data_IF_005426466486
#
_entry.id   IF_005426466486
#
_cell.length_a   1.000
_cell.length_b   1.000
_cell.length_c   1.000
_cell.angle_alpha   90.00
_cell.angle_beta   90.00
_cell.angle_gamma   90.00
#
_symmetry.space_group_name_H-M   'P 1'
#
loop_
_entity.id
_entity.type
_entity.pdbx_description
1 polymer ?
#
# COMPACT_ATOMS: atom_id res chain seq x y z
N UNK A 1 -6.94 16.94 5.52
CA UNK A 1 -6.72 17.97 6.71
C UNK A 1 -5.97 16.57 7.54
N UNK A 2 -5.69 17.43 8.54
CA UNK A 2 -5.07 16.42 9.57
C UNK A 2 -6.61 16.58 10.87
N UNK A 3 -6.73 15.56 10.80
CA UNK A 3 -8.25 15.62 12.47
C UNK A 3 -7.62 16.21 13.96
N UNK A 4 -8.25 17.33 14.48
CA UNK A 4 -7.92 18.04 14.98
C UNK A 4 -8.67 17.74 16.17
N UNK A 5 -8.42 17.24 17.60
CA UNK A 5 -9.22 16.92 18.66
C UNK A 5 -9.21 17.91 19.53
N UNK A 6 -9.90 18.85 19.59
CA UNK A 6 -10.18 19.49 21.39
C UNK A 6 -11.03 19.15 21.95
N UNK A 7 -10.24 18.80 23.37
CA UNK A 7 -10.99 18.39 24.51
C UNK A 7 -10.41 19.20 25.84
N UNK A 8 -11.51 20.05 26.09
CA UNK A 8 -11.42 21.02 27.40
C UNK A 8 -12.41 21.06 27.98
N UNK A 9 -12.05 21.22 29.33
CA UNK A 9 -12.77 21.24 30.60
C UNK A 9 -12.81 22.72 31.14
N UNK A 10 -13.95 23.40 31.75
CA UNK A 10 -14.05 24.21 32.18
C UNK A 10 -14.35 23.54 34.31
N UNK A 11 -13.54 23.31 35.22
CA UNK A 11 -13.91 23.27 36.23
C UNK A 11 -14.33 24.67 36.87
N UNK A 12 -15.82 24.53 36.95
CA UNK A 12 -15.97 26.16 38.19
C UNK A 12 -16.55 25.55 39.27
N UNK A 13 -16.38 24.44 39.89
CA UNK A 13 -15.80 23.60 41.20
C UNK A 13 -15.36 22.28 40.82
N UNK A 14 -14.68 22.09 42.02
CA UNK A 14 -13.52 21.16 42.03
C UNK A 14 -14.59 19.83 41.67
N UNK A 15 -14.08 19.12 40.71
CA UNK A 15 -14.41 17.87 40.16
C UNK A 15 -13.66 16.75 40.95
N UNK A 16 -13.55 16.08 42.06
CA UNK A 16 -13.46 14.95 42.43
C UNK A 16 -13.63 13.45 41.61
N UNK A 17 -12.60 13.28 41.64
CA UNK A 17 -12.55 11.78 40.74
C UNK A 17 -12.14 12.02 39.50
N UNK A 18 -11.49 11.03 38.64
CA UNK A 18 -11.15 10.66 37.15
C UNK A 18 -12.43 11.06 36.23
N UNK A 19 -12.25 11.89 35.13
CA UNK A 19 -13.08 12.08 33.85
C UNK A 19 -12.82 10.63 33.35
N UNK A 20 -13.28 9.40 32.45
CA UNK A 20 -13.30 8.66 31.52
C UNK A 20 -13.85 9.33 29.97
N UNK A 21 -12.81 9.17 28.95
CA UNK A 21 -13.41 9.21 27.44
C UNK A 21 -13.27 7.46 27.49
N UNK A 22 -14.44 7.30 27.24
CA UNK A 22 -14.94 6.19 26.49
C UNK A 22 -13.92 5.35 25.25
N UNK A 23 -14.07 4.63 24.84
CA UNK A 23 -13.09 4.05 23.92
C UNK A 23 -13.53 4.90 22.62
N UNK A 24 -12.45 5.72 22.48
CA UNK A 24 -12.72 6.80 21.17
C UNK A 24 -12.16 5.71 19.97
N UNK A 25 -13.13 5.58 18.82
CA UNK A 25 -12.77 5.28 17.93
C UNK A 25 -12.91 5.79 16.74
N UNK A 26 -11.36 5.96 16.43
CA UNK A 26 -11.39 6.84 14.74
C UNK A 26 -11.42 6.32 13.41
N UNK A 27 -12.40 6.26 12.74
CA UNK A 27 -12.68 6.07 11.52
C UNK A 27 -12.15 7.14 10.79
N UNK A 28 -10.99 6.68 9.70
CA UNK A 28 -10.83 7.87 8.76
C UNK A 28 -11.51 7.22 7.53
N UNK A 29 -11.95 8.00 6.85
CA UNK A 29 -12.48 7.83 5.34
C UNK A 29 -11.63 6.17 4.98
N UNK A 30 -12.53 5.38 4.46
CA UNK A 30 -11.96 4.23 3.84
C UNK A 30 -10.57 4.69 3.01
N UNK A 31 -9.75 4.04 2.97
CA UNK A 31 -8.40 4.59 2.27
C UNK A 31 -8.26 3.88 0.72
N UNK A 32 -9.02 4.86 -0.31
CA UNK A 32 -9.47 4.42 -1.44
C UNK A 32 -8.51 3.93 -2.12
N UNK A 33 -6.76 4.78 -1.40
CA UNK A 33 -5.42 4.16 -2.26
C UNK A 33 -4.89 3.47 -0.57
N UNK A 34 -4.58 2.29 -0.87
CA UNK A 34 -3.19 1.92 -0.06
C UNK A 34 -2.23 1.68 -0.50
N UNK A 35 -0.76 2.03 -0.45
CA UNK A 35 0.43 2.01 -0.89
C UNK A 35 1.26 1.39 -0.02
N UNK A 36 1.55 -0.10 -0.75
CA UNK A 36 2.80 -0.72 -0.02
C UNK A 36 4.09 -0.26 -0.75
N UNK A 37 4.89 -0.11 0.32
CA UNK A 37 6.45 0.37 -0.02
C UNK A 37 7.75 -0.92 0.38
N UNK A 38 8.66 -1.14 -0.30
CA UNK A 38 9.13 -2.03 -0.09
C UNK A 38 10.40 -1.82 -1.06
N UNK A 39 12.03 -2.84 -0.29
CA UNK A 39 13.18 -3.10 -1.27
C UNK A 39 12.63 -4.38 -1.41
N UNK A 40 12.80 -4.54 -2.74
CA UNK A 40 12.84 -5.92 -3.17
C UNK A 40 13.99 -6.67 -3.18
N UNK A 41 13.69 -7.89 -3.12
CA UNK A 41 14.77 -9.30 -3.16
C UNK A 41 14.82 -9.47 -4.25
N UNK A 42 16.25 -10.41 -4.90
CA UNK A 42 16.17 -10.88 -5.94
C UNK A 42 15.06 -12.17 -6.04
N UNK A 43 14.57 -12.25 -7.25
CA UNK A 43 13.41 -13.27 -7.54
C UNK A 43 12.07 -12.68 -7.46
N UNK A 44 11.51 -13.18 -7.34
CA UNK A 44 9.72 -13.25 -7.12
C UNK A 44 9.37 -12.47 -5.52
N UNK A 45 8.68 -11.15 -5.92
CA UNK A 45 8.22 -10.47 -4.91
C UNK A 45 6.68 -10.29 -4.84
N UNK A 46 6.39 -10.99 -3.89
CA UNK A 46 4.57 -11.41 -3.61
C UNK A 46 3.47 -9.24 -3.17
N UNK A 47 3.16 -9.01 -3.68
CA UNK A 47 2.24 -7.75 -3.29
C UNK A 47 0.99 -8.62 -3.07
N UNK A 48 0.32 -8.73 -1.92
CA UNK A 48 -1.10 -9.28 -1.73
C UNK A 48 -1.85 -7.82 -1.74
N UNK A 49 -3.04 -7.97 -3.20
CA UNK A 49 -4.08 -7.49 -3.67
C UNK A 49 -4.80 -6.96 -2.25
N UNK A 50 -5.08 -5.57 -1.91
CA UNK A 50 -6.10 -5.06 -0.37
C UNK A 50 -7.39 -5.54 -0.85
N UNK A 51 -7.70 -5.91 0.25
CA UNK A 51 -9.26 -6.76 0.62
C UNK A 51 -10.06 -5.41 1.06
N UNK A 52 -9.27 -4.19 1.99
CA UNK A 52 -9.85 -3.38 2.19
C UNK A 52 -9.38 -2.14 2.51
N UNK A 53 -10.37 -0.81 1.76
CA UNK A 53 -11.34 -0.90 1.73
C UNK A 53 -12.11 -1.47 0.16
N UNK A 54 -12.78 -1.98 0.71
CA UNK A 54 -13.65 -3.01 -0.75
C UNK A 54 -13.34 -1.92 -2.04
N UNK A 55 -13.19 -2.39 -3.20
CA UNK A 55 -13.00 -1.78 -4.37
C UNK A 55 -11.52 -1.92 -5.20
N UNK A 56 -10.63 -2.35 -4.77
CA UNK A 56 -9.72 -2.36 -5.87
C UNK A 56 -9.94 -2.63 -7.08
N UNK A 57 -9.84 -1.73 -8.42
CA UNK A 57 -9.71 -1.62 -9.53
C UNK A 57 -8.30 -1.85 -10.57
N UNK A 58 -7.29 -1.66 -9.75
CA UNK A 58 -6.22 -2.00 -10.10
C UNK A 58 -4.85 -1.48 -9.20
N UNK A 59 -3.87 -0.91 -9.94
CA UNK A 59 -2.50 -0.73 -9.58
C UNK A 59 -1.33 0.04 -9.99
N UNK A 60 -1.12 0.84 -9.62
CA UNK A 60 0.59 1.53 -10.22
C UNK A 60 1.59 1.41 -9.79
N UNK A 61 3.00 0.58 -9.99
CA UNK A 61 3.74 0.03 -9.81
C UNK A 61 5.00 1.16 -10.20
N UNK A 62 5.38 1.78 -8.89
CA UNK A 62 6.33 3.21 -9.34
C UNK A 62 7.71 2.32 -9.32
N UNK A 63 8.67 1.83 -9.77
CA UNK A 63 10.37 1.86 -9.45
C UNK A 63 11.16 2.61 -9.22
N UNK A 64 12.03 2.85 -8.08
CA UNK A 64 13.02 3.72 -8.10
C UNK A 64 13.79 4.19 -9.53
N UNK A 65 13.74 5.59 -9.58
CA UNK A 65 14.31 6.49 -10.91
C UNK A 65 15.63 5.84 -11.02
N UNK A 66 16.39 5.62 -9.97
CA UNK A 66 17.68 4.61 -10.05
C UNK A 66 17.95 3.34 -10.56
N UNK A 67 17.12 2.69 -10.64
CA UNK A 67 17.09 1.15 -10.27
C UNK A 67 17.59 0.80 -12.19
N UNK A 68 18.40 -0.12 -11.90
CA UNK A 68 19.09 -0.52 -13.45
C UNK A 68 18.74 -1.96 -13.46
N UNK A 69 17.92 -2.73 -12.22
CA UNK A 69 17.46 -4.04 -12.30
C UNK A 69 16.45 -4.30 -13.48
N UNK A 70 16.03 -5.46 -13.85
CA UNK A 70 15.38 -6.24 -14.77
C UNK A 70 14.25 -6.56 -13.91
N UNK A 71 12.78 -5.90 -14.17
CA UNK A 71 11.81 -6.18 -13.56
C UNK A 71 10.65 -6.73 -14.02
N UNK A 72 10.20 -7.56 -13.75
CA UNK A 72 9.25 -8.71 -14.30
C UNK A 72 7.69 -8.95 -13.74
N UNK A 73 6.47 -8.02 -14.64
CA UNK A 73 5.67 -8.67 -13.82
C UNK A 73 5.03 -10.42 -14.25
N UNK A 74 4.71 -10.86 -12.92
CA UNK A 74 4.37 -12.49 -13.09
C UNK A 74 3.36 -12.18 -12.37
N UNK A 75 2.26 -13.62 -13.21
CA UNK A 75 0.92 -14.25 -12.76
C UNK A 75 1.38 -15.52 -11.69
N UNK A 76 2.35 -16.08 -11.79
CA UNK A 76 2.53 -17.37 -10.76
C UNK A 76 3.95 -17.88 -10.30
N UNK A 77 4.48 -18.52 -9.66
CA UNK A 77 5.71 -18.71 -9.14
C UNK A 77 6.05 -19.91 -10.59
N UNK A 78 7.25 -19.53 -11.01
CA UNK A 78 7.22 -20.22 -12.37
C UNK A 78 6.70 -19.79 -13.86
N UNK A 79 6.26 -19.17 -13.64
CA UNK A 79 6.11 -17.91 -14.78
C UNK A 79 7.54 -17.32 -15.63
N UNK A 80 7.43 -17.04 -17.04
CA UNK A 80 8.20 -16.27 -17.32
C UNK A 80 8.23 -14.46 -17.88
N UNK A 81 6.83 -14.14 -17.31
CA UNK A 81 6.75 -12.92 -17.17
C UNK A 81 6.71 -11.96 -18.08
N UNK A 82 6.58 -10.44 -18.01
CA UNK A 82 6.31 -9.71 -18.78
C UNK A 82 7.51 -8.77 -18.04
N UNK A 83 8.63 -8.05 -18.92
CA UNK A 83 9.32 -7.10 -18.96
C UNK A 83 8.74 -5.88 -18.45
N UNK A 84 8.56 -5.24 -17.24
CA UNK A 84 7.96 -4.13 -17.47
C UNK A 84 9.40 -3.07 -17.26
N UNK A 85 8.70 -1.56 -17.01
CA UNK A 85 9.71 -0.48 -16.93
C UNK A 85 10.47 -0.41 -15.76
N UNK A 86 12.09 -0.20 -15.62
CA UNK A 86 13.16 -0.21 -15.05
C UNK A 86 13.07 0.97 -13.75
N UNK A 87 12.43 1.88 -14.70
CA UNK A 87 12.56 3.56 -13.65
C UNK A 87 11.40 4.40 -13.62
N UNK A 88 10.14 4.08 -14.77
CA UNK A 88 9.35 4.85 -15.15
C UNK A 88 8.16 3.69 -14.53
N UNK A 89 6.91 4.49 -14.83
CA UNK A 89 5.01 3.79 -13.56
C UNK A 89 4.82 2.84 -14.76
N UNK A 90 4.32 1.15 -14.29
CA UNK A 90 3.40 0.91 -14.67
C UNK A 90 1.89 0.66 -14.29
N UNK A 91 1.21 0.40 -14.99
CA UNK A 91 -0.45 0.69 -14.63
C UNK A 91 -0.86 -0.52 -15.02
N UNK A 92 -1.79 -1.40 -13.94
CA UNK A 92 -2.38 -2.34 -14.11
C UNK A 92 -3.62 -2.20 -14.02
N UNK A 93 -4.91 -2.63 -14.59
CA UNK A 93 -6.20 -2.67 -14.31
C UNK A 93 -6.45 -3.97 -14.33
N UNK A 94 -7.37 -4.27 -13.17
CA UNK A 94 -8.01 -5.51 -12.52
C UNK A 94 -9.63 -5.78 -13.18
N UNK A 95 -9.69 -7.14 -13.73
CA UNK A 95 -11.47 -7.32 -14.11
C UNK A 95 -11.97 -7.34 -12.71
N UNK A 96 -12.94 -6.69 -12.04
CA UNK A 96 -13.50 -6.49 -11.03
C UNK A 96 -14.16 -8.04 -10.95
N UNK A 97 -14.55 -8.90 -11.62
CA UNK A 97 -15.40 -9.70 -11.85
C UNK A 97 -13.91 -11.59 -10.72
N UNK A 98 -12.82 -11.10 -11.24
CA UNK A 98 -11.68 -11.72 -11.35
C UNK A 98 -10.53 -11.26 -10.11
N UNK A 99 -11.01 -10.44 -9.45
CA UNK A 99 -9.69 -9.64 -8.81
C UNK A 99 -9.03 -10.70 -8.29
N UNK A 100 -7.39 -10.53 -8.59
CA UNK A 100 -5.86 -11.47 -8.36
C UNK A 100 -5.24 -11.31 -6.96
N UNK A 101 -5.80 -12.41 -6.39
CA UNK A 101 -5.24 -12.25 -5.04
C UNK A 101 -3.84 -11.67 -4.31
N UNK A 102 -3.02 -11.37 -5.58
CA UNK A 102 -2.10 -11.09 -5.29
C UNK A 102 -0.67 -10.78 -6.81
N UNK A 103 -0.03 -10.17 -6.79
CA UNK A 103 0.23 -9.37 -8.35
C UNK A 103 2.35 -10.20 -7.67
N UNK A 104 2.89 -10.45 -8.78
CA UNK A 104 4.25 -11.19 -8.25
C UNK A 104 5.17 -9.84 -9.32
N UNK A 105 5.97 -9.51 -8.49
CA UNK A 105 6.89 -8.39 -9.00
C UNK A 105 8.50 -8.93 -9.14
N UNK A 106 9.05 -9.69 -10.24
CA UNK A 106 10.75 -10.01 -10.08
C UNK A 106 11.07 -9.26 -10.48
N UNK A 107 12.83 -9.63 -9.38
CA UNK A 107 13.45 -8.47 -9.51
C UNK A 107 14.82 -9.13 -10.30
N UNK A 108 16.01 -8.63 -10.95
CA UNK A 108 17.04 -9.76 -11.03
C UNK A 108 17.79 -9.17 -10.06
N UNK A 109 17.59 -8.53 -9.13
CA UNK A 109 18.46 -8.39 -8.21
C UNK A 109 18.05 -8.17 -7.01
N UNK A 110 18.21 -7.75 -5.83
CA UNK A 110 17.83 -7.27 -4.72
C UNK A 110 18.18 -5.84 -4.21
N UNK A 111 17.07 -4.84 -4.47
CA UNK A 111 17.33 -3.67 -3.91
C UNK A 111 17.76 -2.97 -2.83
N UNK A 112 19.26 -2.37 -2.89
CA UNK A 112 20.54 -2.22 -2.01
C UNK A 112 20.00 -0.93 -1.44
N UNK A 113 19.69 0.02 -2.67
CA UNK A 113 18.94 1.22 -2.51
C UNK A 113 17.98 1.68 -2.69
N UNK A 114 16.37 2.51 -2.68
CA UNK A 114 15.43 2.44 -3.22
C UNK A 114 14.34 1.45 -3.15
N UNK A 115 13.09 1.83 -2.86
CA UNK A 115 12.13 0.97 -2.73
C UNK A 115 11.13 1.27 -3.71
N UNK A 116 10.15 -0.16 -4.11
CA UNK A 116 9.06 -0.21 -5.38
C UNK A 116 8.28 0.21 -4.38
N UNK A 117 7.34 1.15 -5.26
CA UNK A 117 6.34 1.48 -4.81
C UNK A 117 4.85 0.87 -5.32
N UNK A 118 3.88 0.64 -4.76
CA UNK A 118 2.62 -0.29 -5.36
C UNK A 118 1.45 0.89 -4.90
N UNK A 119 0.81 1.40 -5.46
CA UNK A 119 -0.11 1.93 -5.50
C UNK A 119 -1.70 1.65 -5.90
N UNK A 120 -2.64 1.35 -4.70
CA UNK A 120 -3.43 0.20 -5.44
C UNK A 120 -4.95 1.10 -4.81
N UNK A 121 -5.69 1.00 -5.91
CA UNK A 121 -6.81 2.10 -6.66
C UNK A 121 -8.31 1.08 -7.24
#
# INVERSE_FOLDING_TARGET
MPLTLTISASPVQEQAGPKGLGPLTIVGAANIEQVDVRALASGDNVFTVPTAPAGVVGCLIVPPTTNTFTLKLKGSAGDTGIVISKTGPTVLGFDPAALPAAIIVNSSASFVTGQLVVNWF
#
